data_IF_752218007759
#
_entry.id   IF_752218007759
#
_cell.length_a   1.000
_cell.length_b   1.000
_cell.length_c   1.000
_cell.angle_alpha   90.00
_cell.angle_beta   90.00
_cell.angle_gamma   90.00
#
_symmetry.space_group_name_H-M   'P 1'
#
loop_
_entity.id
_entity.type
_entity.pdbx_description
1 polymer ?
#
# COMPACT_ATOMS: atom_id res chain seq x y z
N UNK A 1 5.55 5.41 7.53
CA UNK A 1 4.06 4.97 7.79
C UNK A 1 3.28 5.71 8.59
N UNK A 2 3.89 6.61 10.02
CA UNK A 2 2.89 7.40 10.96
C UNK A 2 2.42 8.14 10.74
N UNK A 3 3.10 9.26 9.68
CA UNK A 3 2.94 10.18 9.08
C UNK A 3 1.30 10.50 8.33
N UNK A 4 1.37 9.17 7.05
CA UNK A 4 0.16 8.70 6.28
C UNK A 4 -1.14 8.26 7.51
N UNK A 5 -0.76 8.52 9.02
CA UNK A 5 -2.06 7.79 9.80
C UNK A 5 -2.31 8.95 10.88
N UNK A 6 -1.92 10.29 10.33
CA UNK A 6 -2.03 11.19 10.94
C UNK A 6 -1.05 11.85 12.56
N UNK A 7 -0.31 10.55 12.61
CA UNK A 7 1.07 10.66 13.61
C UNK A 7 2.40 11.22 13.45
N UNK A 8 3.01 11.64 14.45
CA UNK A 8 4.40 12.64 14.10
C UNK A 8 5.30 10.85 14.30
N UNK A 9 6.16 10.70 12.90
CA UNK A 9 7.12 9.59 12.72
C UNK A 9 8.24 10.75 12.51
N UNK A 10 9.48 9.94 13.51
CA UNK A 10 10.97 10.79 12.79
C UNK A 10 11.72 9.74 13.28
N UNK A 11 12.54 9.83 12.49
CA UNK A 11 13.97 8.97 12.49
C UNK A 11 14.84 9.72 13.75
N UNK A 12 15.40 9.50 14.41
CA UNK A 12 17.19 9.68 15.24
C UNK A 12 17.51 8.73 15.01
N UNK A 13 18.48 9.18 13.96
CA UNK A 13 20.13 8.44 13.61
C UNK A 13 21.10 9.01 14.34
N UNK A 14 21.33 8.02 15.45
CA UNK A 14 22.11 7.79 16.09
C UNK A 14 23.38 6.93 15.60
N UNK A 15 24.40 7.51 15.48
CA UNK A 15 25.99 6.61 15.32
C UNK A 15 26.27 6.04 16.25
N UNK A 16 26.87 4.63 16.01
CA UNK A 16 27.02 3.17 17.36
C UNK A 16 28.27 3.14 16.98
N UNK A 17 28.83 2.81 17.96
CA UNK A 17 30.24 2.86 18.48
C UNK A 17 30.48 0.79 18.03
N UNK A 18 29.43 0.60 17.76
CA UNK A 18 29.58 -1.02 17.37
C UNK A 18 29.99 -1.93 18.53
N UNK A 19 29.84 -1.51 19.76
CA UNK A 19 30.93 -1.90 20.65
C UNK A 19 32.36 -1.97 20.78
N UNK A 20 32.74 -0.71 19.95
CA UNK A 20 34.53 -0.39 19.81
C UNK A 20 34.12 0.69 20.41
N UNK A 21 35.45 1.53 20.77
CA UNK A 21 35.44 3.00 20.58
C UNK A 21 36.14 3.38 18.86
N UNK A 22 35.49 4.42 18.51
CA UNK A 22 35.52 5.29 16.87
C UNK A 22 35.84 6.54 17.10
N UNK A 23 37.31 7.42 16.67
CA UNK A 23 37.49 8.07 16.96
C UNK A 23 37.17 9.04 15.70
N UNK A 24 36.55 9.74 16.11
CA UNK A 24 35.28 11.09 14.40
C UNK A 24 36.40 11.99 13.68
N UNK A 25 36.48 12.65 12.74
CA UNK A 25 36.88 13.57 12.13
C UNK A 25 37.31 14.39 12.87
N UNK A 26 36.82 14.74 13.82
CA UNK A 26 36.77 16.14 14.53
C UNK A 26 37.28 16.05 15.99
N UNK A 27 38.23 14.68 16.13
CA UNK A 27 38.73 13.87 17.24
C UNK A 27 37.78 13.69 18.54
N UNK A 28 36.85 13.81 18.23
CA UNK A 28 36.03 13.43 19.36
C UNK A 28 35.61 11.72 19.49
N UNK A 29 35.90 10.62 20.84
CA UNK A 29 35.80 9.14 20.57
C UNK A 29 34.56 9.45 20.58
N UNK A 30 33.52 8.23 19.73
CA UNK A 30 32.09 7.91 20.03
C UNK A 30 32.55 6.41 20.82
N UNK A 31 31.75 6.47 21.92
CA UNK A 31 31.63 5.22 22.64
C UNK A 31 30.05 4.34 22.76
N UNK A 32 30.35 3.10 23.30
CA UNK A 32 28.65 2.45 23.18
C UNK A 32 28.01 3.21 24.07
N UNK A 33 28.51 3.55 25.36
CA UNK A 33 28.09 4.28 26.89
C UNK A 33 27.92 5.81 26.56
N UNK A 34 28.23 6.36 25.60
CA UNK A 34 27.82 7.63 25.09
C UNK A 34 26.53 6.78 24.31
N UNK A 35 26.71 6.42 22.64
CA UNK A 35 25.45 5.94 22.29
C UNK A 35 24.25 5.82 22.61
N UNK A 36 24.76 5.01 24.27
CA UNK A 36 23.19 3.89 24.68
C UNK A 36 22.56 5.45 25.64
N UNK A 37 23.56 6.62 26.15
CA UNK A 37 23.27 7.87 26.78
C UNK A 37 22.34 8.19 25.88
N UNK A 38 22.83 8.74 24.20
CA UNK A 38 21.92 9.47 23.73
C UNK A 38 20.66 8.76 23.19
N UNK A 39 20.54 7.39 22.88
CA UNK A 39 19.45 7.12 22.45
C UNK A 39 18.55 7.16 23.58
N UNK A 40 18.88 6.49 25.15
CA UNK A 40 17.49 7.16 26.40
C UNK A 40 17.63 8.27 26.16
N UNK A 41 18.57 9.24 26.44
CA UNK A 41 17.76 10.94 26.59
C UNK A 41 17.01 11.62 25.28
N UNK A 42 17.05 10.45 24.01
CA UNK A 42 16.31 10.91 22.90
C UNK A 42 14.57 10.28 22.99
N UNK A 43 14.65 9.25 23.47
CA UNK A 43 13.58 8.16 23.69
C UNK A 43 12.72 9.03 24.78
N UNK A 44 13.45 8.77 25.86
CA UNK A 44 12.68 10.20 27.01
C UNK A 44 12.15 11.62 26.46
N UNK A 45 12.94 12.39 25.96
CA UNK A 45 12.62 13.91 25.36
C UNK A 45 11.53 13.40 24.60
N UNK A 46 11.66 12.71 23.72
CA UNK A 46 10.55 12.68 22.41
C UNK A 46 9.12 12.30 23.75
N UNK A 47 9.29 11.71 24.47
CA UNK A 47 7.75 11.01 25.37
C UNK A 47 7.62 12.37 26.05
N UNK A 48 8.77 13.22 26.62
CA UNK A 48 8.63 14.15 27.53
C UNK A 48 7.88 15.30 26.44
N UNK A 49 8.18 15.54 25.37
CA UNK A 49 7.75 16.38 24.15
C UNK A 49 6.65 16.26 23.94
N UNK A 50 6.08 14.70 23.71
CA UNK A 50 4.54 14.73 23.25
C UNK A 50 3.97 14.87 24.79
N UNK A 51 3.79 14.29 25.58
CA UNK A 51 3.22 14.72 26.60
C UNK A 51 3.07 16.34 26.89
N UNK A 52 4.02 16.79 26.44
CA UNK A 52 3.92 18.83 26.85
C UNK A 52 2.96 19.07 25.84
N UNK A 53 3.48 18.57 24.75
CA UNK A 53 2.48 18.94 23.28
C UNK A 53 1.04 18.38 23.16
N UNK A 54 0.25 17.18 24.07
CA UNK A 54 -0.97 16.27 24.12
C UNK A 54 -1.53 17.43 23.17
N UNK A 55 -2.33 18.29 23.36
CA UNK A 55 -3.39 18.72 23.23
C UNK A 55 -3.01 19.15 21.55
N UNK A 56 -2.10 19.73 21.12
CA UNK A 56 -1.89 20.00 19.96
C UNK A 56 -1.48 18.32 18.94
N UNK A 57 -0.80 17.86 19.61
CA UNK A 57 -0.84 16.31 18.59
C UNK A 57 -1.79 15.52 17.81
N UNK A 58 -2.84 15.66 19.48
CA UNK A 58 -4.26 14.58 19.29
C UNK A 58 -5.23 15.96 18.32
N UNK A 59 -5.24 16.94 18.27
CA UNK A 59 -6.10 18.19 17.40
C UNK A 59 -5.45 18.14 15.95
N UNK A 60 -3.87 18.05 15.58
CA UNK A 60 -3.41 17.33 14.40
C UNK A 60 -3.80 16.26 14.20
N UNK A 61 -3.99 15.68 15.01
CA UNK A 61 -4.20 13.67 14.49
C UNK A 61 -5.66 14.38 13.89
N UNK A 62 -6.46 14.31 14.92
CA UNK A 62 -7.77 14.65 14.23
C UNK A 62 -8.39 15.03 12.98
N UNK A 63 -7.56 16.54 12.79
CA UNK A 63 -7.61 17.19 11.68
C UNK A 63 -7.21 16.65 10.09
N UNK A 64 -6.00 15.74 10.56
CA UNK A 64 -5.48 15.01 9.58
C UNK A 64 -6.49 13.80 8.95
N UNK A 65 -7.20 13.45 9.84
CA UNK A 65 -8.17 12.17 9.02
C UNK A 65 -9.27 13.32 8.30
N UNK A 66 -10.34 14.44 9.17
CA UNK A 66 -10.84 15.34 8.83
C UNK A 66 -10.49 15.54 7.35
N UNK A 67 -9.66 16.33 7.16
CA UNK A 67 -9.02 17.05 5.98
C UNK A 67 -8.89 16.27 4.56
N UNK A 68 -8.29 14.94 5.15
CA UNK A 68 -8.39 13.43 4.27
C UNK A 68 -9.07 13.25 3.61
N UNK A 69 -10.47 13.50 4.79
CA UNK A 69 -12.10 12.89 3.43
C UNK A 69 -12.46 14.20 3.13
N UNK A 70 -12.23 15.35 3.56
CA UNK A 70 -12.87 16.26 2.55
C UNK A 70 -12.04 16.04 1.66
N UNK A 71 -10.93 16.28 1.45
CA UNK A 71 -10.06 16.50 0.19
C UNK A 71 -10.63 14.90 -0.98
N UNK A 72 -10.65 13.83 -0.68
CA UNK A 72 -11.46 12.43 -0.65
C UNK A 72 -12.59 12.90 -1.26
N UNK A 73 -13.42 13.18 -0.68
CA UNK A 73 -14.80 13.80 -0.90
C UNK A 73 -14.90 15.15 -1.71
N UNK A 74 -14.16 15.65 -2.41
CA UNK A 74 -13.89 16.55 -3.41
C UNK A 74 -12.65 16.56 -4.31
N UNK A 75 -12.22 15.41 -4.34
CA UNK A 75 -10.80 15.26 -5.33
C UNK A 75 -11.75 14.49 -6.79
N UNK A 76 -11.00 14.32 -7.16
CA UNK A 76 -11.49 13.84 -9.10
C UNK A 76 -11.77 12.47 -8.93
N UNK A 77 -10.99 11.82 -8.02
CA UNK A 77 -11.15 10.03 -7.97
C UNK A 77 -12.04 10.46 -6.56
N UNK A 78 -13.50 9.12 -6.86
CA UNK A 78 -14.57 9.10 -6.06
C UNK A 78 -14.47 8.07 -5.04
N UNK A 79 -13.92 6.72 -5.98
CA UNK A 79 -13.80 5.70 -5.19
C UNK A 79 -13.13 4.62 -6.47
N UNK A 80 -12.39 3.71 -6.15
CA UNK A 80 -11.74 2.79 -6.99
C UNK A 80 -12.76 1.72 -6.65
N UNK A 81 -12.84 0.69 -7.93
CA UNK A 81 -14.07 -0.40 -8.23
C UNK A 81 -12.60 -1.10 -8.68
N UNK A 82 -12.97 -2.92 -7.69
CA UNK A 82 -12.26 -3.85 -7.74
C UNK A 82 -13.17 -4.84 -8.16
N UNK A 83 -13.16 -5.53 -9.63
CA UNK A 83 -14.23 -6.57 -9.76
C UNK A 83 -13.86 -7.97 -8.73
N UNK A 84 -14.30 -8.56 -8.87
CA UNK A 84 -14.08 -9.89 -8.24
C UNK A 84 -13.58 -11.28 -9.44
N UNK A 85 -12.99 -11.75 -9.49
CA UNK A 85 -12.89 -12.95 -10.68
C UNK A 85 -12.33 -14.17 -10.05
N UNK A 86 -13.67 -15.25 -10.74
CA UNK A 86 -13.35 -16.40 -9.83
C UNK A 86 -12.16 -17.40 -10.24
N UNK A 87 -11.38 -16.96 -11.22
CA UNK A 87 -9.89 -17.38 -11.64
C UNK A 87 -8.81 -16.96 -10.89
N UNK A 88 -8.80 -15.71 -10.71
CA UNK A 88 -7.82 -14.82 -9.84
C UNK A 88 -8.55 -14.03 -8.39
N UNK A 89 -7.46 -14.47 -7.10
CA UNK A 89 -7.75 -14.07 -5.58
C UNK A 89 -6.70 -11.99 -5.78
N UNK A 90 -6.20 -12.05 -6.64
CA UNK A 90 -5.23 -10.93 -6.89
C UNK A 90 -5.98 -9.72 -6.11
N UNK A 91 -7.22 -9.29 -6.78
CA UNK A 91 -7.81 -7.89 -6.66
C UNK A 91 -8.59 -8.17 -4.29
N UNK A 92 -9.01 -9.92 -4.52
CA UNK A 92 -9.06 -10.20 -3.12
C UNK A 92 -8.23 -10.32 -1.73
N UNK A 93 -6.90 -10.07 -2.60
CA UNK A 93 -6.25 -10.03 -1.27
C UNK A 93 -5.36 -9.07 -1.15
N UNK A 94 -5.20 -7.92 -2.30
CA UNK A 94 -5.23 -6.44 -2.57
C UNK A 94 -6.41 -5.86 -1.06
N UNK A 95 -7.55 -6.48 -1.07
CA UNK A 95 -8.67 -5.85 -0.77
C UNK A 95 -8.09 -6.33 1.11
N UNK A 96 -8.15 -7.66 0.85
CA UNK A 96 -7.77 -8.13 2.30
C UNK A 96 -6.32 -6.81 2.95
N UNK A 97 -5.11 -6.52 2.44
CA UNK A 97 -4.21 -5.78 3.01
C UNK A 97 -4.89 -4.58 3.17
N UNK A 98 -5.29 -3.77 2.00
CA UNK A 98 -6.37 -2.41 2.55
C UNK A 98 -7.35 -2.32 3.65
N UNK A 99 -7.72 -3.93 4.19
CA UNK A 99 -8.40 -4.00 5.68
C UNK A 99 -8.23 -3.70 6.61
N UNK A 100 -6.64 -4.44 6.68
CA UNK A 100 -5.82 -4.85 7.60
C UNK A 100 -5.20 -3.11 8.02
N UNK A 101 -4.82 -2.24 6.82
CA UNK A 101 -4.42 -0.87 6.85
C UNK A 101 -5.83 -0.49 7.41
N UNK A 102 -6.93 -0.79 7.90
CA UNK A 102 -8.10 0.22 7.91
C UNK A 102 -8.62 0.91 7.33
N UNK A 103 -8.98 0.84 5.74
CA UNK A 103 -8.94 1.42 4.68
C UNK A 103 -10.74 0.46 4.51
N UNK A 104 -11.45 1.57 4.02
CA UNK A 104 -13.17 1.14 4.46
C UNK A 104 -13.37 0.56 2.82
N UNK A 105 -13.80 -0.28 2.68
CA UNK A 105 -14.10 -1.19 1.62
C UNK A 105 -15.63 -1.40 1.87
N UNK A 106 -16.24 -1.35 0.43
CA UNK A 106 -17.65 -1.80 0.42
C UNK A 106 -17.38 -2.96 -0.31
N UNK A 107 -18.87 -3.80 -0.47
CA UNK A 107 -19.15 -4.99 -0.79
C UNK A 107 -20.62 -4.30 -1.64
N UNK A 108 -20.56 -4.52 -2.99
CA UNK A 108 -21.55 -4.36 -4.09
C UNK A 108 -22.61 -5.31 -3.58
N UNK A 109 -23.83 -5.34 -2.70
CA UNK A 109 -24.82 -6.11 -3.34
C UNK A 109 -25.84 -6.99 -4.50
N UNK A 110 -25.22 -6.09 -5.50
CA UNK A 110 -26.41 -6.33 -6.60
C UNK A 110 -25.52 -5.67 -7.93
N UNK A 111 -25.70 -6.58 -9.01
CA UNK A 111 -24.97 -5.48 -10.46
C UNK A 111 -24.74 -4.39 -10.61
N UNK A 112 -24.40 -3.71 -11.15
CA UNK A 112 -24.37 -2.10 -11.50
C UNK A 112 -23.41 -1.80 -12.33
N UNK A 113 -23.81 -0.23 -13.13
CA UNK A 113 -22.70 0.41 -13.87
C UNK A 113 -22.15 1.21 -13.81
N UNK A 114 -21.03 1.68 -14.17
CA UNK A 114 -20.88 3.47 -13.54
C UNK A 114 -20.33 3.73 -15.31
N UNK A 115 -19.99 4.77 -15.34
CA UNK A 115 -19.91 5.66 -16.86
C UNK A 115 -18.69 6.42 -17.03
N UNK A 116 -18.13 6.84 -15.70
CA UNK A 116 -16.98 7.55 -15.69
C UNK A 116 -15.88 6.93 -15.01
N UNK A 117 -15.39 6.13 -15.74
CA UNK A 117 -14.09 5.24 -15.70
C UNK A 117 -13.07 5.43 -16.32
N UNK A 118 -11.52 5.02 -15.31
CA UNK A 118 -10.66 4.62 -16.22
C UNK A 118 -10.15 3.86 -15.62
N UNK A 119 -9.02 2.97 -16.18
CA UNK A 119 -7.83 1.73 -16.02
C UNK A 119 -6.92 2.29 -14.69
N UNK A 120 -6.64 1.95 -13.78
CA UNK A 120 -5.59 2.76 -13.05
C UNK A 120 -4.26 3.15 -13.64
N UNK A 121 -4.18 2.29 -14.98
CA UNK A 121 -3.18 3.00 -16.09
C UNK A 121 -3.90 4.45 -16.92
N UNK A 122 -4.23 5.09 -16.46
CA UNK A 122 -5.06 5.92 -16.89
C UNK A 122 -6.02 6.36 -18.54
N UNK A 123 -6.42 4.88 -19.05
CA UNK A 123 -6.99 4.52 -20.09
C UNK A 123 -8.64 4.54 -19.91
N UNK A 124 -9.18 5.75 -20.25
CA UNK A 124 -10.16 5.64 -20.31
C UNK A 124 -11.27 4.51 -20.83
N UNK A 125 -12.35 3.90 -19.84
CA UNK A 125 -13.24 3.28 -19.75
C UNK A 125 -14.78 4.00 -20.01
N UNK A 126 -15.35 3.07 -21.58
CA UNK A 126 -16.66 3.49 -21.50
C UNK A 126 -17.56 2.51 -20.09
N UNK A 127 -18.97 3.20 -20.48
CA UNK A 127 -19.74 2.43 -19.36
C UNK A 127 -19.43 0.82 -19.12
N UNK A 128 -19.03 0.58 -18.31
CA UNK A 128 -19.07 -0.82 -17.92
C UNK A 128 -20.05 -1.38 -16.65
N UNK A 129 -20.17 -2.43 -16.97
CA UNK A 129 -20.94 -3.53 -15.53
C UNK A 129 -20.13 -4.18 -14.96
N UNK A 130 -20.61 -4.24 -13.82
CA UNK A 130 -19.53 -4.98 -12.82
C UNK A 130 -20.69 -6.18 -11.78
N UNK A 131 -20.54 -7.07 -11.05
CA UNK A 131 -21.43 -7.78 -11.21
C UNK A 131 -21.47 -7.69 -9.17
N UNK A 132 -22.32 -8.65 -9.02
CA UNK A 132 -21.90 -8.53 -7.86
C UNK A 132 -21.30 -8.96 -6.86
N UNK A 133 -21.23 -8.65 -5.39
CA UNK A 133 -19.75 -8.93 -5.05
C UNK A 133 -18.78 -8.13 -5.53
N UNK A 134 -18.84 -7.22 -6.31
CA UNK A 134 -17.75 -6.41 -6.83
C UNK A 134 -17.36 -5.54 -5.39
N UNK A 135 -16.08 -5.22 -5.03
CA UNK A 135 -15.60 -4.00 -4.16
C UNK A 135 -15.08 -2.80 -4.31
N UNK A 136 -15.79 -2.37 -3.61
CA UNK A 136 -15.74 -0.80 -3.86
C UNK A 136 -15.32 -0.11 -2.94
N UNK A 137 -13.64 1.12 -3.05
CA UNK A 137 -13.15 1.77 -1.82
C UNK A 137 -13.27 3.43 -2.23
N UNK A 138 -14.57 4.08 -1.34
CA UNK A 138 -14.61 5.10 -1.96
C UNK A 138 -13.22 6.04 -0.99
N UNK A 139 -13.22 7.28 -1.86
CA UNK A 139 -12.14 7.85 -1.44
C UNK A 139 -12.38 8.95 -0.44
N UNK A 140 -13.84 9.07 0.04
CA UNK A 140 -14.16 10.25 1.28
C UNK A 140 -14.72 9.30 2.41
N UNK A 141 -13.30 8.46 3.13
CA UNK A 141 -12.72 8.26 4.15
C UNK A 141 -12.06 8.58 5.03
N UNK A 142 -12.16 8.48 6.55
CA UNK A 142 -11.04 9.06 7.15
C UNK A 142 -9.29 8.55 6.43
N UNK A 143 -9.15 7.14 6.25
CA UNK A 143 -7.87 6.67 5.63
C UNK A 143 -7.68 7.50 4.31
N UNK A 144 -7.99 8.39 3.80
CA UNK A 144 -8.17 9.10 2.05
C UNK A 144 -6.41 9.14 2.11
N UNK A 145 -5.74 9.85 2.89
CA UNK A 145 -4.63 9.81 2.97
C UNK A 145 -3.15 8.78 2.27
N UNK A 146 -3.46 7.95 3.76
CA UNK A 146 -3.44 6.56 3.16
C UNK A 146 -3.66 5.79 1.88
N UNK A 147 -4.38 5.81 1.36
CA UNK A 147 -5.43 5.22 0.19
C UNK A 147 -4.60 5.90 -0.92
N UNK A 148 -4.14 7.09 -0.77
CA UNK A 148 -4.11 8.11 -1.85
C UNK A 148 -2.35 7.41 -2.13
N UNK A 149 -1.43 7.42 -0.78
CA UNK A 149 -0.17 7.22 -1.29
C UNK A 149 -0.12 5.75 -1.67
N UNK A 150 -1.03 4.94 -1.03
CA UNK A 150 -0.83 3.75 -1.84
C UNK A 150 -1.36 3.32 -3.32
N UNK A 151 -2.38 4.27 -3.69
CA UNK A 151 -3.31 4.05 -5.02
C UNK A 151 -2.58 5.19 -5.63
N UNK A 152 -1.02 5.99 -5.56
CA UNK A 152 -0.59 7.09 -6.31
C UNK A 152 0.30 6.00 -7.73
N UNK A 153 -0.34 6.63 -8.93
CA UNK A 153 0.04 5.79 -9.88
C UNK A 153 1.49 6.50 -10.30
N UNK A 154 1.68 7.83 -9.75
CA UNK A 154 2.86 8.43 -10.66
C UNK A 154 3.36 9.31 -9.11
N UNK A 155 4.32 9.42 -8.53
CA UNK A 155 5.06 10.29 -7.74
C UNK A 155 6.20 10.74 -8.84
N UNK A 156 5.60 12.34 -8.94
CA UNK A 156 6.47 13.38 -9.54
C UNK A 156 7.70 13.71 -9.20
N UNK A 157 8.65 13.45 -9.41
CA UNK A 157 9.75 14.10 -9.09
C UNK A 157 10.42 15.67 -9.42
N UNK A 158 11.47 16.55 -8.39
CA UNK A 158 11.52 17.48 -9.09
C UNK A 158 12.64 17.56 -10.38
N UNK A 159 11.96 18.70 -11.10
CA UNK A 159 12.48 18.42 -12.31
C UNK A 159 13.82 18.74 -12.52
N UNK A 160 14.12 19.67 -11.71
CA UNK A 160 15.91 19.78 -11.75
C UNK A 160 17.03 18.79 -11.12
N UNK A 161 15.80 17.75 -10.15
CA UNK A 161 16.62 16.71 -10.08
C UNK A 161 16.46 15.14 -11.12
N UNK A 162 15.47 15.26 -11.20
CA UNK A 162 15.21 14.39 -12.62
C UNK A 162 16.67 14.94 -13.83
N UNK A 163 16.96 15.95 -14.23
CA UNK A 163 17.41 16.29 -15.41
C UNK A 163 18.84 16.10 -14.66
N UNK A 164 19.38 16.46 -13.66
CA UNK A 164 20.80 15.81 -12.58
C UNK A 164 20.83 14.39 -12.89
N UNK A 165 20.27 13.92 -12.82
CA UNK A 165 20.04 12.30 -12.49
C UNK A 165 20.26 11.53 -13.81
N UNK A 166 19.33 12.24 -15.03
CA UNK A 166 20.03 12.14 -16.35
C UNK A 166 21.44 12.32 -16.68
N UNK A 167 21.93 13.38 -16.58
CA UNK A 167 23.25 13.95 -16.56
C UNK A 167 24.29 12.89 -16.24
N UNK A 168 23.85 12.61 -14.22
CA UNK A 168 25.01 11.78 -14.32
C UNK A 168 24.96 10.32 -14.57
N UNK A 169 23.57 9.71 -15.40
CA UNK A 169 23.97 8.79 -15.73
C UNK A 169 24.24 8.67 -16.71
N UNK A 170 24.46 9.53 -17.99
CA UNK A 170 25.18 9.37 -19.32
C UNK A 170 26.40 9.50 -18.93
N UNK A 171 26.96 9.71 -17.64
CA UNK A 171 28.70 9.65 -17.49
C UNK A 171 28.78 8.49 -16.38
N UNK A 172 27.75 7.53 -16.21
CA UNK A 172 27.74 5.85 -15.78
C UNK A 172 28.01 6.20 -14.38
N UNK A 173 27.79 7.64 -13.40
CA UNK A 173 27.49 7.85 -11.72
C UNK A 173 26.52 7.19 -11.22
N UNK A 174 26.78 6.64 -10.45
CA UNK A 174 25.73 5.99 -9.23
C UNK A 174 24.56 7.17 -9.10
N UNK A 175 23.50 6.44 -9.21
CA UNK A 175 21.87 7.24 -8.71
C UNK A 175 21.92 7.65 -7.21
N UNK A 176 21.40 8.72 -7.21
CA UNK A 176 21.57 9.64 -6.14
C UNK A 176 20.00 8.89 -5.19
N UNK A 177 19.15 8.16 -5.75
CA UNK A 177 17.87 7.71 -5.13
C UNK A 177 18.70 6.47 -4.91
N UNK A 178 18.23 5.86 -3.51
CA UNK A 178 18.89 4.47 -2.92
C UNK A 178 17.50 3.65 -2.81
N UNK A 179 16.57 4.24 -2.83
CA UNK A 179 15.50 3.69 -2.05
C UNK A 179 13.84 3.36 -3.14
N UNK A 180 13.03 2.87 -2.99
CA UNK A 180 11.49 2.79 -4.20
C UNK A 180 10.77 4.46 -3.70
N UNK A 181 10.77 4.39 -5.18
CA UNK A 181 10.05 5.58 -5.79
C UNK A 181 8.52 5.90 -5.70
N UNK A 182 7.93 4.85 -5.42
CA UNK A 182 6.51 4.48 -5.09
C UNK A 182 6.17 3.41 -4.63
N UNK A 183 5.11 3.46 -3.57
CA UNK A 183 4.47 2.15 -3.03
C UNK A 183 2.79 1.66 -3.79
N UNK A 184 2.87 1.81 -4.71
CA UNK A 184 1.71 1.88 -5.86
C UNK A 184 0.63 0.53 -5.48
N UNK A 185 0.13 0.19 -4.46
CA UNK A 185 -0.18 -1.81 -4.38
C UNK A 185 -1.03 -1.87 -5.54
N UNK A 186 -1.93 -1.28 -6.32
CA UNK A 186 -2.42 -1.96 -7.85
C UNK A 186 -1.17 -2.47 -8.27
N UNK A 187 -0.32 -1.61 -8.55
CA UNK A 187 0.90 -1.94 -9.79
C UNK A 187 1.33 -3.40 -8.87
N UNK A 188 1.95 -3.34 -7.74
CA UNK A 188 2.54 -4.42 -7.23
C UNK A 188 1.50 -5.66 -7.10
N UNK A 189 0.42 -5.64 -6.84
CA UNK A 189 -0.26 -6.73 -7.08
C UNK A 189 -0.47 -6.94 -8.57
N UNK A 190 -0.48 -6.58 -9.52
CA UNK A 190 -0.58 -6.95 -11.37
C UNK A 190 -2.32 -6.87 -10.61
N UNK A 191 -3.30 -5.49 -10.06
CA UNK A 191 -4.16 -5.32 -9.93
C UNK A 191 -5.28 -5.08 -10.77
N UNK A 192 -6.32 -5.31 -11.03
CA UNK A 192 -7.27 -5.16 -12.16
C UNK A 192 -8.26 -3.83 -11.36
N UNK A 193 -8.02 -2.78 -11.38
CA UNK A 193 -8.70 -1.43 -10.72
C UNK A 193 -9.11 0.01 -11.34
N UNK A 194 -10.31 -0.02 -11.50
CA UNK A 194 -11.04 0.91 -12.20
C UNK A 194 -11.27 2.24 -11.26
N UNK A 195 -10.78 2.95 -11.21
CA UNK A 195 -10.91 4.41 -10.98
C UNK A 195 -11.90 5.16 -11.66
N UNK A 196 -12.68 5.80 -10.16
CA UNK A 196 -14.06 6.34 -10.96
C UNK A 196 -14.02 7.71 -10.51
N UNK A 197 -15.03 8.48 -11.68
CA UNK A 197 -14.52 9.67 -11.37
C UNK A 197 -16.07 10.31 -10.88
N UNK A 198 -17.09 9.05 -10.78
CA UNK A 198 -18.44 10.03 -9.81
C UNK A 198 -18.75 8.34 -8.52
N UNK A 199 -19.20 8.67 -7.26
CA UNK A 199 -19.68 7.45 -6.63
C UNK A 199 -20.65 6.38 -7.71
N UNK A 200 -20.45 5.76 -7.37
CA UNK A 200 -21.07 4.30 -7.95
C UNK A 200 -22.88 4.05 -7.16
N UNK A 201 -24.27 4.34 -7.46
CA UNK A 201 -24.98 4.02 -7.52
C UNK A 201 -25.73 2.72 -7.46
N UNK A 202 -25.38 2.35 -6.43
CA UNK A 202 -25.28 0.54 -5.92
C UNK A 202 -25.76 0.57 -4.56
N UNK A 203 -26.74 -0.57 -3.49
CA UNK A 203 -27.02 -0.88 -2.58
C UNK A 203 -24.98 -1.69 -1.96
N UNK A 204 -24.66 -1.42 -1.05
CA UNK A 204 -23.61 -1.79 -0.66
C UNK A 204 -23.28 -2.67 0.81
N UNK A 205 -22.52 -3.43 0.86
CA UNK A 205 -22.50 -3.92 2.62
C UNK A 205 -21.40 -3.54 2.79
N UNK A 206 -21.09 -4.41 3.99
CA UNK A 206 -19.41 -4.20 4.95
C UNK A 206 -18.81 -5.35 4.12
N UNK A 207 -17.84 -5.10 3.65
CA UNK A 207 -16.19 -6.28 3.58
C UNK A 207 -15.78 -6.96 4.24
N UNK A 208 -15.74 -8.70 4.23
CA UNK A 208 -14.58 -8.83 5.48
C UNK A 208 -14.07 -9.63 4.61
N UNK A 209 -12.47 -9.78 4.70
CA UNK A 209 -11.64 -10.30 3.86
C UNK A 209 -11.38 -11.99 4.40
N UNK A 210 -11.70 -11.98 5.77
CA UNK A 210 -11.61 -13.75 6.57
C UNK A 210 -12.58 -14.28 5.47
N UNK A 211 -14.18 -13.89 5.72
CA UNK A 211 -15.35 -14.72 4.76
C UNK A 211 -14.58 -14.50 3.09
N UNK A 212 -14.58 -13.69 2.95
CA UNK A 212 -14.23 -13.84 1.58
C UNK A 212 -12.91 -14.77 1.18
N UNK A 213 -11.65 -14.87 1.62
CA UNK A 213 -10.98 -15.51 1.52
C UNK A 213 -11.21 -16.86 1.87
N UNK A 214 -12.15 -17.24 2.33
CA UNK A 214 -12.37 -18.62 3.17
C UNK A 214 -13.60 -19.26 1.64
N UNK A 215 -14.48 -18.64 1.02
CA UNK A 215 -14.88 -18.69 -0.06
C UNK A 215 -13.93 -19.11 -1.36
N UNK A 216 -12.69 -18.65 -1.68
CA UNK A 216 -12.21 -19.10 -2.83
C UNK A 216 -11.09 -20.34 -2.38
N UNK A 217 -11.71 -21.61 -1.62
CA UNK A 217 -11.41 -23.10 -1.33
C UNK A 217 -11.78 -23.70 -2.46
N UNK A 218 -12.72 -23.51 -2.86
CA UNK A 218 -12.83 -24.30 -3.55
C UNK A 218 -11.62 -24.96 -4.83
N UNK A 219 -11.56 -26.04 -4.97
CA UNK A 219 -11.06 -26.60 -5.99
C UNK A 219 -11.97 -26.78 -7.17
N UNK A 220 -12.00 -26.27 -7.82
CA UNK A 220 -12.70 -26.26 -9.27
C UNK A 220 -11.87 -27.21 -10.17
N UNK A 221 -12.28 -28.39 -10.46
CA UNK A 221 -11.91 -28.88 -11.89
C UNK A 221 -10.71 -30.02 -11.62
N UNK A 222 -10.25 -30.51 -10.33
CA UNK A 222 -9.15 -31.84 -10.01
C UNK A 222 -10.00 -33.02 -10.83
N UNK A 223 -10.15 -33.22 -12.07
CA UNK A 223 -10.37 -34.23 -12.95
C UNK A 223 -9.38 -35.89 -12.37
N UNK A 224 -9.79 -36.69 -11.95
CA UNK A 224 -8.86 -37.86 -11.88
C UNK A 224 -8.50 -38.25 -13.56
N UNK A 225 -7.53 -38.96 -12.90
CA UNK A 225 -6.74 -39.20 -14.35
C UNK A 225 -5.88 -37.92 -15.23
N UNK A 226 -5.48 -36.79 -14.50
CA UNK A 226 -4.50 -35.96 -15.33
C UNK A 226 -2.96 -36.16 -15.54
N UNK A 227 -1.99 -36.52 -16.53
CA UNK A 227 -1.30 -36.40 -16.76
C UNK A 227 -0.09 -35.17 -16.17
N UNK A 228 -0.66 -34.26 -16.03
CA UNK A 228 -0.02 -33.10 -15.64
C UNK A 228 -0.87 -31.94 -15.75
N UNK A 229 -0.89 -30.49 -14.73
CA UNK A 229 -1.50 -29.74 -14.51
C UNK A 229 -0.49 -28.32 -14.81
N UNK A 230 -1.03 -27.44 -15.90
CA UNK A 230 -0.43 -26.03 -15.97
C UNK A 230 -0.98 -25.29 -14.94
N UNK A 231 -0.15 -24.62 -14.30
CA UNK A 231 -0.38 -23.13 -13.26
C UNK A 231 0.14 -22.05 -13.73
N UNK A 232 -0.57 -21.41 -14.52
CA UNK A 232 -0.16 -19.59 -14.79
C UNK A 232 0.55 -18.98 -13.79
N UNK A 233 1.57 -18.66 -14.16
CA UNK A 233 2.24 -17.40 -13.54
C UNK A 233 1.38 -16.20 -13.68
N UNK A 234 0.21 -16.31 -12.64
CA UNK A 234 -1.06 -14.55 -12.82
C UNK A 234 -0.67 -14.57 -11.86
N UNK A 235 -0.14 -14.59 -10.40
CA UNK A 235 -0.81 -14.48 -9.01
C UNK A 235 0.98 -15.16 -8.62
N UNK A 236 1.04 -13.79 -7.30
CA UNK A 236 1.42 -14.28 -6.20
C UNK A 236 1.76 -15.87 -5.58
N UNK A 237 0.57 -16.49 -5.82
CA UNK A 237 -0.26 -17.71 -4.99
C UNK A 237 0.31 -19.36 -5.80
N UNK A 238 0.95 -18.10 -7.28
CA UNK A 238 1.67 -19.77 -8.27
C UNK A 238 3.19 -20.14 -7.64
N UNK A 239 3.78 -19.03 -7.19
CA UNK A 239 4.82 -18.89 -6.26
C UNK A 239 4.67 -19.82 -4.72
N UNK A 240 4.38 -19.61 -3.89
CA UNK A 240 3.56 -19.78 -3.04
C UNK A 240 3.63 -21.90 -3.21
N UNK A 241 2.54 -22.10 -4.43
CA UNK A 241 2.17 -23.29 -5.01
C UNK A 241 3.00 -23.97 -5.61
N UNK A 242 4.05 -23.82 -5.78
CA UNK A 242 5.40 -23.90 -6.71
C UNK A 242 6.14 -24.54 -5.59
N UNK A 243 6.41 -23.59 -4.33
CA UNK A 243 7.41 -23.96 -3.84
C UNK A 243 6.39 -24.76 -2.49
N UNK A 244 5.48 -25.25 -2.36
CA UNK A 244 4.77 -26.06 -1.95
C UNK A 244 5.12 -27.32 -2.54
N UNK A 245 4.35 -27.71 -4.19
CA UNK A 245 4.80 -28.88 -4.54
C UNK A 245 6.41 -29.26 -4.34
N UNK A 246 7.20 -28.26 -4.52
CA UNK A 246 8.68 -28.93 -4.60
C UNK A 246 8.92 -29.68 -2.88
N UNK A 247 8.50 -28.86 -2.13
CA UNK A 247 8.38 -29.76 -0.47
C UNK A 247 7.77 -30.81 -0.13
N UNK A 248 6.65 -30.94 -1.13
CA UNK A 248 6.01 -32.08 -1.76
C UNK A 248 6.38 -33.25 -2.45
N UNK A 249 8.13 -32.68 -2.68
CA UNK A 249 8.31 -33.56 -4.01
C UNK A 249 8.12 -33.80 -5.02
N UNK A 250 7.10 -33.36 -5.49
CA UNK A 250 6.24 -33.04 -6.94
C UNK A 250 7.26 -32.68 -7.98
N UNK A 251 7.48 -33.61 -9.44
CA UNK A 251 7.50 -32.56 -9.84
C UNK A 251 7.13 -31.73 -10.85
N UNK A 252 7.79 -30.61 -11.05
CA UNK A 252 7.66 -29.67 -11.57
C UNK A 252 7.92 -29.21 -12.56
#
# INVERSE_FOLDING_TARGET
WPALNGAVGMTYEQASARGRQIERPDGHVLTLEEAVQHHFVTGVTTAVTAARNRRKLLQDFQRHFRDGMDQGGKGAVREYILPLDPESRVNLDLAAVLQQAGIEIRQAQEPFSNRRLTTFRGQPVQRKTFDNGTLIIPTNQPRYILLKALFEPHTPMDEAFVKEEIERHKERLPNRIYDVTAWSLPFAYDARVYVAGEPSKVKTGSFDAVRGLSGYSRIAGVTENVYAYLIPYASHHALAALAHLWREKVKV
#
